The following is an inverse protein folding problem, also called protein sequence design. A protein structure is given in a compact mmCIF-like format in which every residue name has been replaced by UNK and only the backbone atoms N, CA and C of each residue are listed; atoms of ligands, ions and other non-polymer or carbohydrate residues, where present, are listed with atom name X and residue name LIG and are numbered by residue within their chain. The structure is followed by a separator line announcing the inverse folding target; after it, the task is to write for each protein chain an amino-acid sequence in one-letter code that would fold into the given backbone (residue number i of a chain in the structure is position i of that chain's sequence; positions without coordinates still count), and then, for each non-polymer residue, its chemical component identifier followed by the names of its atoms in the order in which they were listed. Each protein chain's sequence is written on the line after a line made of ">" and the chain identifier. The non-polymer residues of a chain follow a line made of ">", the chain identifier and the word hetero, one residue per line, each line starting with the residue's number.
data_IF_304116428308
#
_entry.id   IF_304116428308
#
_cell.length_a   1.000
_cell.length_b   1.000
_cell.length_c   1.000
_cell.angle_alpha   90.00
_cell.angle_beta   90.00
_cell.angle_gamma   90.00
#
_symmetry.space_group_name_H-M   'P 1'
#
loop_
_entity.id
_entity.type
_entity.pdbx_description
1 polymer ?
#
# COMPACT_ATOMS: atom_id res chain seq x y z
N UNK A 1 23.67 -8.84 -15.73
CA UNK A 1 23.70 -9.93 -16.04
C UNK A 1 22.88 -9.59 -17.56
N UNK A 2 23.19 -9.76 -18.49
CA UNK A 2 22.64 -9.62 -19.77
C UNK A 2 20.99 -10.82 -19.48
N UNK A 3 20.16 -10.07 -19.78
CA UNK A 3 18.57 -10.65 -19.91
C UNK A 3 18.26 -10.66 -21.38
N UNK A 4 17.77 -12.69 -21.28
CA UNK A 4 17.82 -13.13 -23.03
C UNK A 4 15.97 -12.86 -22.52
N UNK A 5 15.73 -11.97 -24.40
CA UNK A 5 14.75 -11.88 -24.55
C UNK A 5 14.32 -12.66 -25.55
N UNK A 6 13.23 -13.25 -26.17
CA UNK A 6 13.21 -13.76 -27.20
C UNK A 6 11.34 -13.68 -27.35
N UNK A 7 11.09 -13.43 -29.03
CA UNK A 7 9.55 -13.57 -29.16
C UNK A 7 9.45 -14.88 -30.26
N UNK A 8 7.85 -15.48 -29.99
CA UNK A 8 7.65 -16.73 -30.79
C UNK A 8 6.15 -16.39 -31.12
N UNK A 9 6.19 -17.07 -32.00
CA UNK A 9 4.58 -16.86 -32.72
C UNK A 9 4.17 -18.78 -32.36
N UNK A 10 3.08 -18.41 -32.61
CA UNK A 10 1.87 -20.16 -32.57
C UNK A 10 1.02 -20.37 -33.02
N UNK A 11 -0.11 -21.10 -32.88
CA UNK A 11 -1.09 -21.42 -33.57
C UNK A 11 -2.27 -21.44 -32.48
N UNK A 12 -3.23 -20.96 -32.60
CA UNK A 12 -4.22 -21.24 -31.86
C UNK A 12 -4.85 -22.57 -31.98
N UNK A 13 -5.21 -23.49 -31.20
CA UNK A 13 -6.25 -24.92 -31.49
C UNK A 13 -7.48 -24.79 -32.15
N UNK A 14 -8.45 -23.62 -32.16
CA UNK A 14 -9.38 -23.23 -32.78
C UNK A 14 -9.27 -22.93 -34.45
N UNK A 15 -10.27 -22.90 -34.74
CA UNK A 15 -10.69 -22.57 -36.12
C UNK A 15 -11.46 -21.60 -36.48
N UNK A 16 -11.29 -20.49 -37.10
CA UNK A 16 -12.31 -20.09 -37.44
C UNK A 16 -13.13 -20.22 -38.82
N UNK A 17 -14.56 -19.51 -39.30
CA UNK A 17 -15.63 -20.10 -39.96
C UNK A 17 -14.95 -20.26 -41.40
N UNK A 18 -13.65 -19.91 -41.70
CA UNK A 18 -13.21 -20.49 -42.89
C UNK A 18 -11.49 -21.36 -42.45
N UNK A 19 -11.82 -21.63 -41.68
CA UNK A 19 -10.85 -23.25 -41.15
C UNK A 19 -9.12 -22.52 -41.17
N UNK A 20 -9.23 -21.44 -40.86
CA UNK A 20 -7.49 -20.70 -40.95
C UNK A 20 -7.95 -20.70 -39.14
N UNK A 21 -6.89 -20.66 -38.53
CA UNK A 21 -6.33 -20.77 -36.89
C UNK A 21 -5.38 -19.06 -36.94
N UNK A 22 -5.68 -18.75 -35.65
CA UNK A 22 -4.95 -16.93 -36.00
C UNK A 22 -3.62 -17.21 -34.86
N UNK A 23 -3.01 -16.67 -35.53
CA UNK A 23 -1.46 -16.35 -34.94
C UNK A 23 -0.94 -15.83 -33.38
N UNK A 24 -0.67 -16.51 -32.76
CA UNK A 24 -0.68 -15.65 -31.38
C UNK A 24 0.92 -15.33 -31.07
N UNK A 25 1.05 -14.00 -30.35
CA UNK A 25 2.19 -13.96 -29.59
C UNK A 25 2.94 -14.51 -28.56
N UNK A 26 3.86 -14.70 -28.44
CA UNK A 26 4.45 -14.94 -26.96
C UNK A 26 5.52 -14.58 -26.50
N UNK A 27 6.14 -13.90 -25.74
CA UNK A 27 7.44 -13.61 -25.16
C UNK A 27 8.02 -13.97 -24.36
N UNK A 28 9.53 -14.12 -24.25
CA UNK A 28 10.36 -14.76 -23.15
C UNK A 28 11.32 -13.97 -22.41
N UNK A 29 11.01 -13.88 -21.38
CA UNK A 29 12.32 -12.96 -20.59
C UNK A 29 12.87 -13.91 -19.63
N UNK A 30 14.10 -14.32 -19.66
CA UNK A 30 14.79 -15.37 -18.63
C UNK A 30 13.98 -16.33 -19.01
N UNK A 31 13.71 -16.77 -17.88
CA UNK A 31 12.18 -18.11 -17.29
C UNK A 31 11.23 -17.69 -17.43
N UNK A 32 10.85 -16.52 -17.34
CA UNK A 32 9.23 -16.39 -17.47
C UNK A 32 9.04 -16.13 -18.36
N UNK A 33 7.37 -16.53 -18.98
CA UNK A 33 6.93 -16.66 -20.37
C UNK A 33 5.47 -15.98 -20.78
N UNK A 34 4.75 -15.02 -21.46
CA UNK A 34 3.28 -14.22 -21.26
C UNK A 34 3.04 -14.67 -22.50
N UNK A 35 1.99 -15.00 -22.87
CA UNK A 35 1.37 -14.37 -24.21
C UNK A 35 0.47 -13.14 -24.31
N UNK A 36 0.76 -12.30 -25.40
CA UNK A 36 0.32 -10.81 -25.62
C UNK A 36 -0.70 -11.12 -25.84
N UNK A 37 -1.10 -11.75 -26.77
CA UNK A 37 -2.33 -11.64 -27.57
C UNK A 37 -2.37 -12.38 -29.16
N UNK A 38 -3.22 -11.92 -30.06
CA UNK A 38 -3.37 -12.37 -31.10
C UNK A 38 -2.54 -11.52 -32.29
N UNK A 39 -1.97 -11.54 -33.54
CA UNK A 39 -1.09 -11.09 -34.05
C UNK A 39 -1.94 -9.87 -34.82
N UNK A 40 -3.58 -10.33 -34.80
CA UNK A 40 -4.48 -10.41 -36.27
C UNK A 40 -4.25 -10.87 -37.73
N UNK A 41 -2.98 -11.48 -37.65
CA UNK A 41 -3.03 -12.64 -39.09
C UNK A 41 -3.66 -13.99 -38.48
N UNK A 42 -4.24 -14.99 -40.04
CA UNK A 42 -4.92 -16.42 -39.83
C UNK A 42 -3.82 -17.03 -40.66
N UNK A 43 -4.02 -18.33 -40.50
CA UNK A 43 -2.92 -19.01 -41.05
C UNK A 43 -3.47 -20.49 -41.45
N UNK A 44 -3.71 -21.05 -42.35
CA UNK A 44 -4.11 -22.72 -42.24
C UNK A 44 -2.53 -23.17 -41.61
N UNK A 45 -3.31 -24.63 -40.57
CA UNK A 45 -2.39 -25.08 -39.57
C UNK A 45 -1.75 -26.06 -40.23
N UNK A 46 -2.29 -26.53 -42.08
CA UNK A 46 -0.82 -27.32 -42.69
C UNK A 46 0.37 -26.47 -43.25
N UNK A 47 0.18 -25.23 -43.62
CA UNK A 47 0.76 -24.79 -43.67
C UNK A 47 2.18 -23.55 -42.94
N UNK A 48 1.63 -24.05 -41.56
CA UNK A 48 2.63 -23.70 -40.81
C UNK A 48 3.77 -24.79 -40.04
N UNK A 49 4.99 -24.48 -39.89
CA UNK A 49 5.90 -24.51 -39.49
C UNK A 49 6.22 -24.61 -37.89
N UNK A 50 5.85 -25.16 -37.42
CA UNK A 50 6.01 -24.53 -35.68
C UNK A 50 7.90 -25.13 -35.22
N UNK A 51 8.30 -25.26 -35.84
CA UNK A 51 9.83 -25.16 -35.32
C UNK A 51 10.22 -23.99 -36.04
N UNK A 52 10.22 -23.19 -37.28
CA UNK A 52 10.42 -21.48 -37.42
C UNK A 52 9.47 -20.78 -36.82
N UNK A 53 8.39 -21.22 -36.84
CA UNK A 53 7.50 -20.18 -36.06
C UNK A 53 6.90 -19.07 -37.07
N UNK A 54 6.71 -19.71 -38.61
CA UNK A 54 6.33 -19.21 -39.65
C UNK A 54 5.45 -19.47 -40.50
N UNK A 55 4.58 -19.26 -41.67
CA UNK A 55 4.10 -20.08 -42.95
C UNK A 55 5.49 -20.26 -43.82
N UNK A 56 5.02 -21.98 -44.23
CA UNK A 56 5.66 -22.49 -45.39
C UNK A 56 5.32 -22.21 -46.91
N UNK A 57 6.63 -22.22 -47.00
CA UNK A 57 6.08 -21.67 -49.14
C UNK A 57 6.52 -20.68 -49.60
N UNK A 58 7.15 -20.34 -50.41
CA UNK A 58 7.30 -19.18 -51.73
C UNK A 58 6.51 -18.26 -52.07
N UNK A 59 4.81 -18.76 -51.66
CA UNK A 59 3.68 -17.87 -52.41
C UNK A 59 4.01 -16.43 -51.73
N UNK A 60 3.38 -15.76 -52.58
CA UNK A 60 2.63 -13.95 -52.25
C UNK A 60 2.57 -13.62 -51.04
N UNK A 61 1.69 -14.29 -50.64
CA UNK A 61 0.80 -14.71 -49.41
C UNK A 61 1.47 -15.25 -48.21
N UNK A 62 2.14 -16.44 -48.35
CA UNK A 62 3.35 -16.89 -47.53
C UNK A 62 4.13 -15.98 -47.41
N UNK A 63 4.79 -15.23 -48.29
CA UNK A 63 5.93 -13.70 -47.87
C UNK A 63 5.25 -12.58 -47.01
N UNK A 64 3.83 -12.30 -47.56
CA UNK A 64 3.40 -11.49 -47.08
C UNK A 64 2.98 -11.54 -46.02
N UNK A 65 2.18 -12.52 -45.18
CA UNK A 65 2.82 -13.14 -43.54
C UNK A 65 3.68 -13.16 -42.77
N UNK A 66 4.84 -13.83 -43.65
CA UNK A 66 6.19 -13.69 -42.77
C UNK A 66 6.83 -12.17 -42.45
N UNK A 67 6.66 -11.60 -43.60
CA UNK A 67 7.13 -10.26 -43.39
C UNK A 67 5.99 -9.43 -42.40
N UNK A 68 5.00 -9.68 -42.42
CA UNK A 68 4.17 -8.92 -40.93
C UNK A 68 4.74 -9.37 -39.81
N UNK A 69 4.83 -10.72 -39.21
CA UNK A 69 5.16 -11.47 -38.32
C UNK A 69 6.87 -11.51 -37.91
N UNK A 70 7.63 -11.00 -38.93
CA UNK A 70 8.93 -10.09 -38.88
C UNK A 70 8.60 -8.48 -38.60
N UNK A 71 7.87 -7.87 -39.13
CA UNK A 71 8.08 -6.42 -38.16
C UNK A 71 7.09 -6.52 -36.70
N UNK A 72 6.82 -7.62 -36.60
CA UNK A 72 6.24 -7.69 -35.15
C UNK A 72 7.29 -8.17 -34.41
N UNK A 73 8.09 -9.16 -34.32
CA UNK A 73 8.83 -9.42 -33.69
C UNK A 73 9.92 -8.40 -34.09
N UNK A 74 10.48 -7.62 -34.95
CA UNK A 74 11.59 -6.03 -34.92
C UNK A 74 10.42 -5.16 -34.03
N UNK A 75 9.93 -5.17 -33.62
CA UNK A 75 8.62 -3.76 -33.49
C UNK A 75 9.29 -4.16 -31.43
N UNK A 76 9.38 -5.33 -31.49
CA UNK A 76 9.33 -5.79 -29.90
C UNK A 76 10.52 -6.06 -29.35
N UNK A 77 11.45 -6.28 -30.16
CA UNK A 77 12.62 -6.28 -30.06
C UNK A 77 13.80 -5.06 -29.50
N UNK A 78 12.76 -4.04 -30.44
CA UNK A 78 12.91 -2.55 -30.66
C UNK A 78 12.92 -2.20 -28.79
N UNK A 79 11.58 -2.49 -28.83
CA UNK A 79 11.23 -2.05 -27.46
C UNK A 79 11.31 -2.10 -26.31
N UNK A 80 11.94 -4.18 -26.24
CA UNK A 80 12.94 -4.46 -25.73
C UNK A 80 14.40 -3.48 -25.36
N UNK A 81 15.02 -3.59 -26.38
CA UNK A 81 16.58 -2.98 -26.53
C UNK A 81 16.31 -1.00 -25.66
N UNK A 82 14.84 -0.39 -26.13
CA UNK A 82 15.04 0.57 -25.35
C UNK A 82 14.99 0.59 -23.94
N UNK A 83 14.24 -0.33 -23.20
CA UNK A 83 14.21 -0.94 -21.93
C UNK A 83 14.87 -1.77 -20.81
N UNK A 84 16.16 -2.25 -21.82
CA UNK A 84 16.61 -3.74 -21.30
C UNK A 84 17.56 -3.51 -20.43
N UNK A 85 18.17 -2.12 -20.00
CA UNK A 85 19.16 -1.57 -18.54
C UNK A 85 17.71 -0.81 -17.52
N UNK A 86 16.79 -0.74 -18.01
CA UNK A 86 15.60 -0.65 -16.69
C UNK A 86 15.19 -1.21 -16.03
N UNK A 87 15.25 -0.93 -14.38
CA UNK A 87 15.14 -2.04 -13.22
C UNK A 87 13.68 -2.22 -13.36
N UNK A 88 12.81 -1.64 -14.32
CA UNK A 88 11.30 -2.03 -14.47
C UNK A 88 10.65 -2.57 -15.45
N UNK A 89 11.73 -3.11 -16.20
CA UNK A 89 11.54 -4.31 -17.17
C UNK A 89 10.71 -5.28 -16.80
N UNK A 90 9.51 -5.68 -17.48
CA UNK A 90 9.07 -6.96 -17.20
C UNK A 90 8.13 -7.40 -18.70
N UNK A 91 7.86 -8.94 -18.75
CA UNK A 91 6.63 -9.16 -19.90
C UNK A 91 5.84 -7.75 -19.55
N UNK A 92 5.23 -8.01 -18.64
CA UNK A 92 3.72 -7.49 -18.66
C UNK A 92 3.65 -5.46 -19.03
N UNK A 93 5.19 -5.14 -18.77
CA UNK A 93 5.60 -3.67 -19.08
C UNK A 93 5.42 -3.93 -21.01
N UNK A 94 6.46 -4.82 -21.30
CA UNK A 94 6.59 -4.82 -22.77
C UNK A 94 5.25 -5.54 -23.41
N UNK A 95 4.08 -5.84 -23.07
CA UNK A 95 3.06 -6.16 -23.50
C UNK A 95 2.13 -4.81 -23.37
N UNK A 96 2.26 -4.10 -22.19
CA UNK A 96 1.32 -3.14 -21.94
C UNK A 96 1.81 -1.67 -23.05
N UNK A 97 3.13 -1.28 -23.38
CA UNK A 97 3.84 -0.67 -24.16
C UNK A 97 3.96 -1.28 -25.64
N UNK A 98 3.98 -2.34 -25.97
CA UNK A 98 2.60 -2.58 -27.45
C UNK A 98 1.85 -2.77 -27.72
N UNK A 99 1.21 -3.05 -26.69
CA UNK A 99 -0.55 -2.87 -26.94
C UNK A 99 -1.01 -1.53 -27.17
N UNK A 100 -0.15 -0.27 -27.37
CA UNK A 100 -0.56 1.10 -26.88
C UNK A 100 -1.13 1.45 -25.12
N UNK A 101 -1.57 0.46 -24.45
CA UNK A 101 -2.10 0.38 -23.30
C UNK A 101 -0.88 1.25 -22.38
N UNK A 102 -0.71 2.44 -22.89
CA UNK A 102 0.02 3.57 -22.36
C UNK A 102 -0.71 4.01 -20.55
N UNK A 103 0.05 2.85 -19.80
CA UNK A 103 0.17 3.26 -18.42
C UNK A 103 1.05 4.22 -18.25
N UNK A 104 0.74 4.83 -16.99
CA UNK A 104 1.96 6.04 -17.25
C UNK A 104 3.82 4.86 -17.15
N UNK A 105 4.78 5.29 -17.71
CA UNK A 105 6.07 4.89 -17.30
C UNK A 105 6.71 5.56 -16.22
N UNK A 106 5.82 6.03 -15.49
CA UNK A 106 6.11 6.93 -13.91
C UNK A 106 6.60 5.59 -13.03
N UNK A 107 7.56 5.45 -12.34
CA UNK A 107 7.88 4.82 -11.11
C UNK A 107 6.79 4.63 -10.03
N UNK A 108 6.44 3.82 -9.90
CA UNK A 108 5.49 3.81 -8.57
C UNK A 108 6.19 4.47 -6.89
N UNK A 109 7.73 3.75 -7.35
CA UNK A 109 8.31 4.16 -5.63
C UNK A 109 8.58 5.71 -5.78
N UNK A 110 8.63 6.18 -6.88
CA UNK A 110 9.52 7.77 -7.01
C UNK A 110 8.13 8.49 -6.95
N UNK A 111 6.60 7.84 -6.94
CA UNK A 111 5.27 9.01 -6.86
C UNK A 111 5.49 8.75 -5.81
N UNK A 112 5.30 7.41 -4.73
CA UNK A 112 5.58 7.65 -3.49
C UNK A 112 6.18 8.34 -2.73
N UNK A 113 7.41 8.53 -3.16
CA UNK A 113 8.31 9.34 -3.14
C UNK A 113 8.22 10.56 -2.77
N UNK A 114 7.34 11.13 -3.71
CA UNK A 114 6.61 12.71 -3.74
C UNK A 114 5.85 12.81 -2.84
N UNK A 115 4.58 11.46 -3.01
CA UNK A 115 3.80 11.60 -2.14
C UNK A 115 4.20 11.73 0.11
N UNK A 116 5.14 10.89 0.17
CA UNK A 116 6.24 11.60 1.40
C UNK A 116 6.80 12.84 1.74
N UNK A 117 7.27 13.46 0.57
CA UNK A 117 7.49 14.61 0.84
C UNK A 117 7.11 15.87 1.17
N UNK A 118 5.36 15.34 0.36
CA UNK A 118 4.03 16.05 0.46
C UNK A 118 3.98 16.44 2.43
N UNK A 119 3.66 15.06 2.58
CA UNK A 119 3.25 14.59 4.03
C UNK A 119 4.36 14.90 4.89
N UNK A 120 5.40 15.22 4.44
CA UNK A 120 7.05 15.84 5.49
C UNK A 120 6.26 17.05 5.71
N UNK A 121 6.32 18.05 4.56
CA UNK A 121 6.16 19.42 4.07
C UNK A 121 4.95 20.34 5.29
N UNK A 122 4.08 19.06 5.02
CA UNK A 122 2.74 19.46 6.20
C UNK A 122 2.74 18.67 7.69
N UNK A 123 3.98 18.30 8.26
CA UNK A 123 4.44 18.20 9.55
C UNK A 123 4.13 19.50 10.24
N UNK A 124 3.35 19.45 11.52
CA UNK A 124 3.23 20.42 12.37
C UNK A 124 2.13 21.68 11.70
N UNK A 125 1.43 21.53 10.20
CA UNK A 125 0.46 22.49 9.59
C UNK A 125 -0.94 21.30 9.99
N UNK A 126 -1.24 20.28 9.06
CA UNK A 126 -2.14 19.57 8.72
C UNK A 126 -1.98 18.13 9.40
N UNK A 127 -0.84 17.57 9.73
CA UNK A 127 -0.44 16.05 9.69
C UNK A 127 0.86 16.17 10.82
N UNK A 128 0.27 15.40 11.84
CA UNK A 128 0.97 14.58 12.55
C UNK A 128 2.75 13.59 12.09
N UNK A 129 3.56 13.98 13.02
CA UNK A 129 4.89 13.06 12.62
C UNK A 129 4.59 11.96 12.22
N UNK A 130 3.92 11.08 13.59
CA UNK A 130 3.26 9.92 12.85
C UNK A 130 2.47 9.19 11.73
N UNK A 131 2.17 10.09 11.27
CA UNK A 131 1.82 9.82 9.46
C UNK A 131 2.53 9.78 8.63
N UNK A 132 3.73 10.44 8.77
CA UNK A 132 4.85 10.40 7.86
C UNK A 132 5.42 9.12 8.24
N UNK A 133 5.76 8.63 9.70
CA UNK A 133 6.19 7.59 9.90
C UNK A 133 5.35 5.81 9.29
N UNK A 134 4.08 6.23 9.44
CA UNK A 134 3.21 5.08 9.10
C UNK A 134 3.50 4.92 7.42
N UNK A 135 3.76 5.80 6.67
CA UNK A 135 3.89 5.54 5.41
C UNK A 135 5.31 5.22 4.91
N UNK A 136 6.17 5.62 5.46
CA UNK A 136 7.62 5.29 5.47
C UNK A 136 7.24 3.74 5.82
N UNK A 137 7.38 3.52 6.71
CA UNK A 137 7.43 1.96 7.10
C UNK A 137 6.63 0.98 5.80
N UNK A 138 5.29 1.93 5.24
CA UNK A 138 4.30 0.47 4.34
C UNK A 138 5.44 0.69 3.32
N UNK A 139 5.95 2.07 2.84
CA UNK A 139 6.90 1.81 1.37
C UNK A 139 8.27 0.99 1.80
N UNK A 140 8.72 0.65 3.15
CA UNK A 140 9.68 -0.32 3.71
C UNK A 140 9.46 -1.70 3.21
N UNK A 141 7.99 -1.81 3.63
CA UNK A 141 7.32 -3.39 3.49
C UNK A 141 7.37 -3.48 1.95
N UNK A 142 6.58 -2.46 1.07
CA UNK A 142 6.38 -2.80 -0.12
C UNK A 142 7.43 -2.69 -0.87
N UNK A 143 8.49 -2.39 -0.74
CA UNK A 143 9.82 -2.34 -1.53
C UNK A 143 10.41 -3.71 -1.25
N UNK A 144 10.38 -4.32 0.37
CA UNK A 144 10.81 -5.78 -0.03
C UNK A 144 9.79 -6.60 0.09
N UNK A 145 8.38 -6.27 -0.54
CA UNK A 145 8.16 -7.33 -1.23
C UNK A 145 7.84 -7.50 -2.21
N UNK A 146 8.30 -5.92 -3.09
CA UNK A 146 8.90 -6.51 -4.72
C UNK A 146 9.97 -6.73 -5.04
N UNK A 147 10.73 -7.11 -3.89
CA UNK A 147 12.41 -7.58 -4.52
C UNK A 147 12.06 -9.21 -3.75
N UNK A 148 11.51 -9.41 -2.78
CA UNK A 148 11.64 -10.92 -2.70
C UNK A 148 10.58 -11.54 -3.41
N UNK A 149 9.28 -10.81 -3.60
CA UNK A 149 8.36 -11.89 -5.00
C UNK A 149 9.25 -11.58 -6.52
N UNK A 150 9.35 -10.13 -6.64
CA UNK A 150 9.32 -9.74 -8.61
C UNK A 150 10.86 -9.46 -8.66
N UNK A 151 11.88 -10.06 -7.69
CA UNK A 151 13.64 -9.84 -7.56
C UNK A 151 13.92 -8.22 -8.51
N UNK A 152 12.33 -7.17 -7.92
CA UNK A 152 12.61 -5.98 -8.17
C UNK A 152 12.66 -5.01 -7.01
N UNK A 153 13.32 -3.86 -7.23
CA UNK A 153 12.77 -2.77 -5.70
C UNK A 153 12.02 -1.56 -6.71
N UNK A 154 11.45 -1.74 -7.51
CA UNK A 154 10.38 -0.74 -8.04
C UNK A 154 9.90 -1.58 -9.06
N UNK A 155 8.55 -1.06 -9.40
CA UNK A 155 7.55 -1.25 -10.67
C UNK A 155 6.67 -0.29 -11.43
N UNK A 156 6.44 0.09 -12.17
CA UNK A 156 6.17 1.38 -12.87
C UNK A 156 4.37 1.20 -12.46
N UNK A 157 3.96 2.19 -12.02
CA UNK A 157 2.70 3.03 -11.89
C UNK A 157 1.36 1.98 -12.75
N UNK A 158 1.84 1.76 -14.12
CA UNK A 158 0.59 0.90 -14.74
C UNK A 158 0.85 -0.77 -14.87
N UNK A 159 1.53 -1.24 -14.30
CA UNK A 159 1.83 -2.29 -13.65
C UNK A 159 0.98 -2.80 -12.44
N UNK A 160 0.90 -1.90 -11.69
CA UNK A 160 -0.22 -1.67 -10.21
C UNK A 160 -1.77 -2.06 -10.39
N UNK A 161 -2.08 -3.50 -10.04
CA UNK A 161 -3.11 -4.08 -10.24
C UNK A 161 -3.22 -5.00 -9.06
N UNK A 162 -4.90 -5.59 -9.76
CA UNK A 162 -5.39 -5.86 -8.15
C UNK A 162 -4.56 -7.57 -7.82
N UNK A 163 -3.62 -8.40 -8.72
CA UNK A 163 -2.50 -9.16 -8.51
C UNK A 163 -1.52 -8.88 -7.22
N UNK A 164 -0.73 -7.78 -7.96
CA UNK A 164 -0.23 -7.15 -6.98
C UNK A 164 -0.55 -6.43 -5.63
N UNK A 165 -1.39 -6.20 -5.64
CA UNK A 165 -2.33 -5.56 -4.17
C UNK A 165 -2.55 -7.06 -3.53
N UNK A 166 -3.25 -7.94 -3.70
CA UNK A 166 -3.58 -9.19 -3.01
C UNK A 166 -2.04 -9.93 -2.72
N UNK A 167 -1.15 -9.67 -3.89
CA UNK A 167 0.01 -10.61 -3.13
C UNK A 167 0.80 -9.34 -1.82
N UNK A 168 0.56 -8.28 -2.44
CA UNK A 168 1.40 -7.86 -0.97
C UNK A 168 0.56 -7.82 0.42
N UNK A 169 -0.63 -8.12 0.53
CA UNK A 169 -1.15 -8.29 1.66
C UNK A 169 -0.92 -10.00 2.13
N UNK A 170 -0.78 -11.31 1.19
CA UNK A 170 -0.15 -12.00 1.42
C UNK A 170 0.99 -11.92 1.55
N UNK A 171 2.07 -11.48 0.94
CA UNK A 171 3.75 -11.21 2.07
C UNK A 171 3.47 -10.45 3.42
N UNK A 172 2.68 -9.60 3.63
CA UNK A 172 2.72 -8.79 4.89
C UNK A 172 1.96 -10.05 5.72
N UNK A 173 1.03 -10.94 5.87
CA UNK A 173 0.74 -12.15 6.63
C UNK A 173 1.72 -13.01 6.94
N UNK A 174 2.38 -13.89 5.98
CA UNK A 174 3.28 -14.98 5.68
C UNK A 174 4.56 -14.42 5.87
N UNK A 175 5.34 -13.11 5.51
CA UNK A 175 6.87 -13.39 5.31
C UNK A 175 6.75 -12.02 6.05
N UNK A 176 6.04 -10.90 6.71
CA UNK A 176 5.64 -9.81 7.76
C UNK A 176 5.45 -10.68 8.78
N UNK A 177 4.79 -11.30 8.61
CA UNK A 177 3.90 -11.66 10.12
C UNK A 177 3.48 -11.02 11.13
N UNK A 178 2.45 -10.27 10.38
CA UNK A 178 1.81 -9.12 10.85
C UNK A 178 0.63 -9.63 10.94
N UNK A 179 -0.20 -8.95 12.03
CA UNK A 179 -1.74 -9.19 12.30
C UNK A 179 -2.34 -8.65 11.30
N UNK A 180 -3.66 -9.69 11.28
CA UNK A 180 -4.33 -9.28 10.02
C UNK A 180 -4.94 -7.55 10.29
N UNK A 181 -5.40 -6.66 11.55
CA UNK A 181 -5.81 -5.64 11.22
C UNK A 181 -4.55 -4.60 11.27
N UNK A 182 -3.41 -5.13 11.12
CA UNK A 182 -2.05 -4.08 10.73
C UNK A 182 -2.10 -4.04 9.12
N UNK A 183 -2.06 -4.92 8.96
CA UNK A 183 -2.61 -5.32 7.03
C UNK A 183 -3.29 -4.98 6.76
N UNK A 184 -4.62 -4.71 7.42
CA UNK A 184 -5.48 -4.00 6.86
C UNK A 184 -5.48 -2.70 6.88
N UNK A 185 -4.58 -1.92 8.04
CA UNK A 185 -4.77 -0.53 8.11
C UNK A 185 -3.34 -0.52 6.92
N UNK A 186 -2.27 -1.28 7.22
CA UNK A 186 -1.20 -0.93 5.94
C UNK A 186 -1.71 -0.90 4.46
N UNK A 187 -2.83 -1.77 4.12
CA UNK A 187 -4.05 -2.09 2.42
C UNK A 187 -4.58 -0.52 2.56
N UNK A 188 -5.15 -0.05 3.42
CA UNK A 188 -5.67 1.48 3.62
C UNK A 188 -5.07 2.46 3.34
N UNK A 189 -3.51 2.36 3.84
CA UNK A 189 -2.85 3.12 3.26
C UNK A 189 -2.22 3.12 1.95
N UNK A 190 -1.93 2.29 1.59
CA UNK A 190 -1.36 1.89 0.67
C UNK A 190 -2.29 2.61 -0.98
N UNK A 191 -4.02 2.37 -0.32
CA UNK A 191 -5.26 2.61 -0.99
C UNK A 191 -5.18 4.06 -1.47
N UNK A 192 -4.71 5.09 -0.16
CA UNK A 192 -4.76 6.13 -0.07
C UNK A 192 -4.04 6.69 -1.45
N UNK A 193 -2.73 6.21 -1.64
CA UNK A 193 -1.99 6.29 -2.79
C UNK A 193 -2.05 6.15 -3.77
N UNK A 194 -2.79 4.73 -4.03
CA UNK A 194 -3.08 4.68 -5.69
C UNK A 194 -4.33 5.07 -5.74
N UNK A 195 -5.28 5.23 -5.55
CA UNK A 195 -6.13 6.32 -5.47
C UNK A 195 -6.13 8.13 -6.03
N UNK A 196 -4.83 8.32 -5.30
CA UNK A 196 -4.21 9.53 -6.06
C UNK A 196 -3.87 9.06 -7.02
N UNK A 197 -2.84 8.87 -7.54
CA UNK A 197 -2.53 8.08 -8.54
C UNK A 197 -3.69 7.92 -9.92
N UNK A 198 -4.85 7.44 -9.74
CA UNK A 198 -5.62 6.79 -9.96
C UNK A 198 -6.32 8.37 -10.47
N UNK A 199 -6.47 9.04 -9.58
CA UNK A 199 -7.47 10.49 -9.70
C UNK A 199 -6.64 11.47 -10.51
N UNK A 200 -4.95 11.39 -10.52
CA UNK A 200 -4.70 12.47 -11.14
C UNK A 200 -3.97 11.84 -13.13
N UNK A 201 -4.71 10.27 -13.16
CA UNK A 201 -4.60 10.20 -14.33
C UNK A 201 -3.70 8.92 -14.91
N UNK A 202 -2.47 8.88 -13.74
CA UNK A 202 -1.52 8.18 -13.57
C UNK A 202 -1.85 6.16 -13.77
N UNK A 203 -3.23 6.36 -13.27
CA UNK A 203 -3.33 4.87 -13.47
C UNK A 203 -5.02 5.16 -14.51
N UNK A 204 -5.34 3.84 -15.21
CA UNK A 204 -6.54 3.77 -16.07
C UNK A 204 -7.68 3.41 -15.20
N UNK A 205 -7.30 2.24 -14.34
CA UNK A 205 -7.95 1.47 -13.87
C UNK A 205 -8.00 1.53 -12.43
N UNK A 206 -8.90 1.83 -10.93
CA UNK A 206 -8.53 1.41 -9.61
C UNK A 206 -8.11 0.17 -9.78
N UNK A 207 -6.63 -0.17 -8.78
CA UNK A 207 -6.23 -1.60 -8.47
C UNK A 207 -7.14 -1.80 -7.39
N UNK A 208 -7.91 -0.98 -6.70
CA UNK A 208 -8.12 -1.60 -5.33
C UNK A 208 -10.05 -1.62 -5.71
N UNK A 209 -10.55 -1.36 -6.96
CA UNK A 209 -11.75 -1.70 -7.25
C UNK A 209 -12.89 -3.09 -6.56
N UNK A 210 -11.82 -4.01 -6.56
CA UNK A 210 -12.14 -5.22 -6.31
C UNK A 210 -12.10 -5.77 -4.95
N UNK A 211 -11.31 -4.98 -4.27
CA UNK A 211 -10.65 -5.11 -2.68
C UNK A 211 -11.14 -4.88 -1.50
N UNK A 212 -11.66 -5.63 -0.49
CA UNK A 212 -12.50 -5.15 0.71
C UNK A 212 -11.70 -5.09 1.46
N UNK A 213 -11.11 -3.98 2.22
CA UNK A 213 -10.59 -3.40 3.84
C UNK A 213 -11.27 -3.86 4.63
N UNK A 214 -11.40 -5.27 5.58
CA UNK A 214 -12.27 -5.48 6.18
C UNK A 214 -11.20 -6.18 7.20
N UNK A 215 -12.10 -5.23 8.79
CA UNK A 215 -11.21 -5.25 10.17
C UNK A 215 -12.12 -6.48 10.69
N UNK A 216 -11.29 -7.21 11.55
CA UNK A 216 -11.47 -8.11 12.72
C UNK A 216 -11.84 -7.34 13.89
N UNK A 217 -12.86 -7.86 14.26
CA UNK A 217 -13.45 -7.36 15.64
C UNK A 217 -12.43 -7.26 17.13
N UNK A 218 -12.14 -6.61 17.70
CA UNK A 218 -11.18 -6.53 18.65
C UNK A 218 -12.34 -6.77 19.73
N UNK A 219 -12.04 -8.14 20.48
CA UNK A 219 -12.62 -7.93 22.06
C UNK A 219 -11.52 -7.11 22.56
N UNK A 220 -11.70 -5.82 23.37
CA UNK A 220 -10.98 -5.16 24.42
C UNK A 220 -11.64 -5.51 25.86
N UNK A 221 -11.00 -6.12 26.53
CA UNK A 221 -11.41 -6.41 28.00
C UNK A 221 -11.49 -4.85 28.43
N UNK A 222 -12.14 -4.34 29.88
CA UNK A 222 -12.02 -3.58 30.55
C UNK A 222 -12.16 -3.40 32.42
N UNK A 223 -11.77 -2.59 32.57
CA UNK A 223 -11.63 -3.07 34.06
C UNK A 223 -12.85 -2.96 35.00
N UNK A 224 -13.40 -3.83 35.99
CA UNK A 224 -14.37 -3.79 36.26
C UNK A 224 -14.19 -2.35 37.46
N UNK A 225 -15.29 -2.62 38.38
CA UNK A 225 -15.02 -1.24 39.45
C UNK A 225 -13.78 -1.50 40.93
N UNK A 226 -14.22 -2.61 41.13
CA UNK A 226 -13.86 -3.48 42.50
C UNK A 226 -11.91 -3.97 41.45
N UNK A 227 -11.53 -4.36 40.29
CA UNK A 227 -10.38 -4.10 39.89
C UNK A 227 -9.62 -2.84 40.11
N UNK A 228 -10.32 -1.31 39.40
CA UNK A 228 -10.26 -0.04 39.59
C UNK A 228 -9.75 0.28 41.15
N UNK A 229 -10.57 -0.02 42.39
CA UNK A 229 -10.46 0.10 43.71
C UNK A 229 -8.94 -0.20 44.10
N UNK A 230 -8.99 -1.29 43.64
CA UNK A 230 -7.75 -2.42 44.22
C UNK A 230 -6.64 -1.64 43.53
N UNK A 231 -6.80 -1.24 42.50
CA UNK A 231 -5.28 -0.36 41.92
C UNK A 231 -5.33 0.73 42.30
N UNK A 232 -6.45 1.52 42.93
CA UNK A 232 -5.96 2.72 43.78
C UNK A 232 -5.14 2.40 45.33
N UNK A 233 -5.81 1.59 45.45
CA UNK A 233 -5.94 1.30 46.92
C UNK A 233 -4.37 0.53 46.82
N UNK A 234 -3.54 -0.13 46.20
CA UNK A 234 -2.63 -0.40 45.83
C UNK A 234 -1.05 0.44 46.32
N UNK A 235 0.12 0.04 47.07
CA UNK A 235 1.23 0.63 46.96
C UNK A 235 2.02 0.40 46.22
N UNK A 236 3.17 1.06 45.72
CA UNK A 236 3.93 0.37 44.89
C UNK A 236 5.83 0.81 45.76
N UNK A 237 6.32 -0.16 45.67
CA UNK A 237 8.04 0.29 46.11
C UNK A 237 8.35 1.13 45.35
N UNK A 238 8.05 1.35 43.95
CA UNK A 238 9.06 2.55 42.83
C UNK A 238 7.85 3.58 43.09
N UNK A 239 8.00 4.91 43.29
CA UNK A 239 7.35 6.05 43.34
C UNK A 239 6.42 6.28 41.49
N UNK A 240 7.81 5.97 40.68
CA UNK A 240 6.93 6.08 39.32
C UNK A 240 5.89 5.35 38.68
N UNK A 241 6.33 4.41 39.34
CA UNK A 241 4.35 3.68 39.29
C UNK A 241 3.65 4.14 39.68
N UNK A 242 3.10 4.69 40.86
CA UNK A 242 2.51 5.12 41.35
C UNK A 242 2.00 6.58 40.15
N UNK A 243 2.83 7.49 40.13
CA UNK A 243 2.52 8.60 38.93
C UNK A 243 1.89 7.91 37.63
N UNK A 244 2.52 6.37 37.48
CA UNK A 244 1.50 5.68 36.37
C UNK A 244 0.09 5.13 36.39
N UNK A 245 0.30 4.77 37.54
CA UNK A 245 -1.21 4.48 38.26
C UNK A 245 -1.95 5.89 38.55
N UNK A 246 -1.65 6.75 39.05
CA UNK A 246 -2.46 7.96 39.43
C UNK A 246 -3.21 8.76 37.81
N UNK A 247 -1.68 8.49 37.00
CA UNK A 247 -2.57 9.19 35.55
C UNK A 247 -3.46 7.81 34.81
N UNK A 248 -3.23 6.73 34.73
CA UNK A 248 -4.21 6.10 34.31
C UNK A 248 -5.37 5.62 35.23
N UNK A 249 -5.46 5.95 36.25
CA UNK A 249 -6.64 6.14 36.96
C UNK A 249 -7.82 7.47 36.73
N UNK A 250 -6.97 8.54 36.67
CA UNK A 250 -7.23 9.81 36.20
C UNK A 250 -7.54 9.63 34.71
N UNK A 251 -7.22 8.92 33.83
CA UNK A 251 -7.67 8.98 32.62
C UNK A 251 -8.74 8.06 32.79
N UNK A 252 -8.86 6.96 33.19
CA UNK A 252 -10.11 6.18 33.16
C UNK A 252 -11.55 7.12 33.70
N UNK A 253 -11.49 7.81 34.58
CA UNK A 253 -12.52 8.89 35.13
C UNK A 253 -12.75 10.06 34.17
N UNK A 254 -11.76 10.46 33.92
CA UNK A 254 -11.83 11.82 32.69
C UNK A 254 -12.00 11.20 31.24
N UNK A 255 -12.08 9.98 30.68
CA UNK A 255 -11.85 9.75 29.16
C UNK A 255 -10.66 10.72 28.45
N UNK A 256 -9.55 10.91 28.83
CA UNK A 256 -8.34 11.47 28.41
C UNK A 256 -7.53 10.80 27.89
N UNK A 257 -7.05 11.21 27.30
CA UNK A 257 -5.83 10.08 26.30
C UNK A 257 -4.61 10.79 27.28
N UNK A 258 -3.47 9.62 27.58
CA UNK A 258 -2.29 9.83 28.23
C UNK A 258 -1.95 11.26 27.90
N UNK A 259 -1.61 11.89 26.02
CA UNK A 259 -0.67 12.73 26.06
C UNK A 259 -1.56 14.33 26.39
N UNK A 260 -3.26 14.23 26.82
CA UNK A 260 -3.79 15.15 26.98
C UNK A 260 -3.52 15.30 28.80
N UNK A 261 -3.87 14.15 28.86
CA UNK A 261 -3.46 14.40 30.66
C UNK A 261 -1.79 14.75 31.22
N UNK A 262 -1.00 14.61 30.15
CA UNK A 262 0.55 15.39 30.26
C UNK A 262 0.51 16.91 29.80
N UNK A 263 -0.08 17.33 28.92
CA UNK A 263 -0.31 18.72 28.62
C UNK A 263 -1.25 19.27 29.59
N UNK A 264 -2.38 18.84 30.35
CA UNK A 264 -2.94 19.95 31.77
C UNK A 264 -2.45 20.43 32.48
N UNK A 265 -3.19 21.51 32.65
CA UNK A 265 -2.17 22.53 33.06
C UNK A 265 -3.52 23.22 34.30
N UNK A 266 -2.88 23.94 35.50
CA UNK A 266 -4.06 24.20 36.56
C UNK A 266 -5.39 24.96 35.58
N UNK A 267 -5.14 26.15 34.77
CA UNK A 267 -5.52 27.16 34.00
C UNK A 267 -6.73 26.43 33.07
N UNK A 268 -6.46 24.74 32.91
CA UNK A 268 -7.74 24.20 32.31
C UNK A 268 -8.74 23.84 33.30
N UNK A 269 -8.53 23.87 35.22
CA UNK A 269 -9.42 23.69 35.69
C UNK A 269 -10.24 24.83 36.04
N UNK A 270 -11.36 24.63 35.46
CA UNK A 270 -12.10 26.11 35.71
C UNK A 270 -13.79 25.74 36.51
N UNK A 271 -13.91 26.84 37.44
CA UNK A 271 -15.09 26.22 38.36
C UNK A 271 -16.27 26.98 37.56
N UNK A 272 -17.51 25.90 37.59
CA UNK A 272 -18.76 27.10 36.47
C UNK A 272 -19.72 26.29 37.39
N UNK A 273 -20.42 27.32 37.89
CA UNK A 273 -21.83 26.57 38.98
C UNK A 273 -21.81 25.94 40.01
N UNK A 274 -20.59 26.15 41.14
CA UNK A 274 -19.92 25.74 41.88
C UNK A 274 -19.31 23.72 42.02
N UNK A 275 -19.53 23.86 40.30
CA UNK A 275 -18.43 22.51 39.90
C UNK A 275 -17.07 22.63 39.32
N UNK A 276 -16.26 21.89 39.38
CA UNK A 276 -15.26 22.14 38.60
C UNK A 276 -14.71 21.47 37.35
N UNK A 277 -14.56 22.11 35.99
CA UNK A 277 -14.44 21.78 34.96
C UNK A 277 -12.86 21.55 34.25
N UNK A 278 -12.90 20.30 33.49
CA UNK A 278 -11.88 20.33 33.19
C UNK A 278 -11.84 21.08 31.54
N UNK A 279 -11.62 21.75 30.99
CA UNK A 279 -11.66 22.61 29.74
C UNK A 279 -10.09 22.39 28.67
N UNK A 280 -10.13 21.46 27.79
CA UNK A 280 -9.21 21.71 26.99
C UNK A 280 -9.32 21.08 25.37
N UNK A 281 -8.41 21.09 24.80
CA UNK A 281 -8.58 20.48 23.82
C UNK A 281 -7.99 19.26 23.54
N UNK A 282 -8.74 18.11 22.67
CA UNK A 282 -7.89 16.68 22.67
C UNK A 282 -6.63 17.39 21.32
N UNK A 283 -5.26 17.05 21.76
CA UNK A 283 -4.29 16.96 20.58
C UNK A 283 -4.16 16.46 19.46
N UNK A 284 -5.16 15.16 19.43
CA UNK A 284 -5.07 14.31 18.25
C UNK A 284 -5.82 15.02 16.90
N UNK A 285 -7.25 15.65 17.61
CA UNK A 285 -8.06 16.03 16.97
C UNK A 285 -8.95 17.76 16.89
N UNK A 286 -7.69 18.37 17.73
CA UNK A 286 -7.74 19.73 18.36
C UNK A 286 -9.56 20.08 18.62
N UNK A 287 -9.83 19.07 19.25
CA UNK A 287 -12.00 19.22 19.15
C UNK A 287 -11.65 19.46 20.84
N UNK A 288 -12.38 20.43 21.07
CA UNK A 288 -12.73 21.22 22.40
C UNK A 288 -13.17 20.26 23.64
N UNK A 289 -12.69 19.53 24.68
CA UNK A 289 -13.39 18.73 25.48
C UNK A 289 -13.36 19.29 26.94
N UNK A 290 -14.97 19.42 27.71
CA UNK A 290 -15.25 19.80 28.07
C UNK A 290 -15.60 18.59 29.18
N UNK A 291 -15.13 18.25 30.52
CA UNK A 291 -15.50 16.87 31.44
C UNK A 291 -15.50 17.65 33.16
N UNK A 292 -16.37 17.75 33.21
CA UNK A 292 -16.58 17.35 34.94
C UNK A 292 -16.18 16.48 35.38
N UNK A 293 -15.83 17.11 36.56
CA UNK A 293 -14.38 16.98 37.60
C UNK A 293 -15.69 15.86 39.07
N UNK A 294 -15.77 14.68 38.87
CA UNK A 294 -16.73 14.06 39.55
C UNK A 294 -15.32 14.36 40.67
N UNK A 295 -16.44 14.61 42.14
CA UNK A 295 -15.98 14.45 43.56
C UNK A 295 -15.82 13.14 43.91
N UNK A 296 -14.81 12.68 43.06
CA UNK A 296 -14.32 11.24 43.83
C UNK A 296 -13.20 11.59 44.81
N UNK A 297 -13.24 11.37 46.04
CA UNK A 297 -12.68 11.20 47.36
C UNK A 297 -11.02 11.28 46.96
N UNK A 298 -10.37 10.88 45.60
CA UNK A 298 -9.13 10.75 44.93
C UNK A 298 -8.52 12.28 44.70
N UNK A 299 -8.44 12.98 45.97
CA UNK A 299 -7.21 14.18 45.47
C UNK A 299 -5.98 13.55 44.72
N UNK A 300 -5.53 14.06 43.57
CA UNK A 300 -4.41 13.35 43.08
C UNK A 300 -3.22 14.33 44.22
N UNK A 301 -2.76 13.54 45.04
CA UNK A 301 -1.74 13.18 45.26
C UNK A 301 -0.52 14.42 44.70
N UNK A 302 -0.28 15.40 45.03
CA UNK A 302 0.53 16.36 44.89
C UNK A 302 1.88 15.75 44.40
N UNK A 303 2.42 14.29 43.75
CA UNK A 303 3.52 13.61 44.07
C UNK A 303 4.68 14.89 43.10
N UNK A 304 6.02 14.89 43.05
CA UNK A 304 6.88 15.40 42.89
C UNK A 304 6.88 15.04 40.60
N UNK A 305 6.40 14.73 40.41
CA UNK A 305 6.05 14.14 38.88
C UNK A 305 4.87 15.03 38.19
N UNK A 306 3.77 15.57 39.12
CA UNK A 306 2.73 16.33 38.54
C UNK A 306 3.36 17.75 38.53
N UNK A 307 4.54 17.93 38.37
CA UNK A 307 4.88 19.69 38.48
C UNK A 307 4.12 20.03 37.07
N UNK A 308 2.99 20.78 36.89
CA UNK A 308 2.55 21.62 36.34
C UNK A 308 3.74 22.89 36.33
N UNK A 309 4.32 22.47 35.07
CA UNK A 309 5.43 23.39 34.87
C UNK A 309 4.86 25.03 35.11
N UNK A 310 5.24 25.53 35.87
CA UNK A 310 4.61 27.02 35.93
C UNK A 310 5.54 27.50 34.82
N UNK A 311 4.69 27.61 33.51
CA UNK A 311 5.42 28.32 31.99
C UNK A 311 6.24 30.01 32.85
N UNK A 312 6.93 30.79 32.43
CA UNK A 312 7.66 31.58 32.65
C UNK A 312 6.43 32.83 32.90
#
# INVERSE_FOLDING_TARGET
>A
MNKKFRVSFYLRSYKTKDGKSPVLIRLYLNRERLIIGSTGLYVDEKQWDNTKCRVKGRSTEANKLNEALERIELDLMHLFRRYEFSESLSLDFIKAEYLGVNESNESFIAFFDGFLNQVKEEIGITRAQASYQKFTVLKKHFVAYLQKVYKRKDILLGELNFKIISGFEHYLLTVGKCQHNTVMRMMGNLKTITIRAFKSGLLKQDPYANYKIQFNKTNRGFLSEAEIQTLMSKEFAISRLEVVRDIFIFSCFTGLAYIDVAQLMPENIVEVNGRKWIMTKRQKTNVPSNILLLDCKYSLKSGPGLSFKNGP
#
